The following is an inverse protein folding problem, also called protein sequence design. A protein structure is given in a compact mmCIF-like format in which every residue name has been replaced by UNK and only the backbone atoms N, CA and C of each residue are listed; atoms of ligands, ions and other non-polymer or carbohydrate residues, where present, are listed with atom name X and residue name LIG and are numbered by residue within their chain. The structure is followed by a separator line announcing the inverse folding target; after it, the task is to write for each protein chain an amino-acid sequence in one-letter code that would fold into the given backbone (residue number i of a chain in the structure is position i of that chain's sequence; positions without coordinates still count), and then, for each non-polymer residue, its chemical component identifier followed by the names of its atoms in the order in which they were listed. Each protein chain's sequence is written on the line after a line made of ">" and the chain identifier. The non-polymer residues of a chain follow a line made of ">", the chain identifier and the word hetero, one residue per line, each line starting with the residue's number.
data_IF_264062306269
#
_entry.id   IF_264062306269
#
_cell.length_a   1.000
_cell.length_b   1.000
_cell.length_c   1.000
_cell.angle_alpha   90.00
_cell.angle_beta   90.00
_cell.angle_gamma   90.00
#
_symmetry.space_group_name_H-M   'P 1'
#
loop_
_entity.id
_entity.type
_entity.pdbx_description
1 polymer ?
#
# COMPACT_ATOMS: atom_id res chain seq x y z
N UNK A 1 3.16 -33.34 -2.53
CA UNK A 1 1.77 -33.49 -1.94
C UNK A 1 0.91 -33.40 -2.47
N UNK A 2 -0.04 -34.59 -2.86
CA UNK A 2 -1.22 -34.76 -3.81
C UNK A 2 -2.28 -33.67 -3.81
N UNK A 3 -2.55 -32.72 -4.67
CA UNK A 3 -3.62 -31.61 -4.71
C UNK A 3 -5.12 -32.22 -4.11
N UNK A 4 -5.24 -33.29 -4.25
CA UNK A 4 -6.87 -33.77 -2.90
C UNK A 4 -6.57 -33.96 -1.66
N UNK A 5 -4.80 -33.86 -1.16
CA UNK A 5 -4.39 -34.11 0.32
C UNK A 5 -4.40 -32.79 0.97
N UNK A 6 -4.32 -31.73 0.24
CA UNK A 6 -4.21 -30.03 0.34
C UNK A 6 -5.40 -29.91 0.25
N UNK A 7 -6.40 -30.38 -0.46
CA UNK A 7 -7.62 -29.93 -0.42
C UNK A 7 -8.70 -30.53 0.67
N UNK A 8 -8.45 -31.88 1.40
CA UNK A 8 -8.97 -32.33 2.26
C UNK A 8 -8.39 -31.26 3.84
N UNK A 9 -6.64 -30.78 3.83
CA UNK A 9 -6.52 -30.51 4.48
C UNK A 9 -6.84 -28.61 4.92
N UNK A 10 -7.48 -27.94 3.57
CA UNK A 10 -7.61 -26.70 3.99
C UNK A 10 -8.79 -27.11 4.54
N UNK A 11 -9.58 -27.56 3.82
CA UNK A 11 -10.71 -27.84 4.42
C UNK A 11 -11.22 -28.46 6.19
N UNK A 12 -10.56 -28.43 6.43
CA UNK A 12 -10.55 -29.17 7.82
C UNK A 12 -9.22 -28.00 8.88
N UNK A 13 -8.60 -27.37 8.08
CA UNK A 13 -7.80 -25.84 8.92
C UNK A 13 -8.49 -24.80 9.49
N UNK A 14 -10.11 -24.76 9.31
CA UNK A 14 -10.56 -23.95 9.52
C UNK A 14 -11.86 -24.37 10.34
N UNK A 15 -11.64 -25.39 11.23
CA UNK A 15 -13.16 -25.31 12.36
C UNK A 15 -12.09 -24.40 13.19
N UNK A 16 -13.75 -24.33 14.25
CA UNK A 16 -13.84 -23.34 15.40
C UNK A 16 -12.77 -23.63 16.12
N UNK A 17 -12.19 -24.61 16.43
CA UNK A 17 -10.23 -25.16 17.43
C UNK A 17 -9.51 -23.95 16.71
N UNK A 18 -9.45 -24.30 15.36
CA UNK A 18 -8.19 -23.46 15.09
C UNK A 18 -8.45 -22.29 14.85
N UNK A 19 -9.68 -21.83 14.34
CA UNK A 19 -10.12 -20.09 14.80
C UNK A 19 -9.58 -19.24 16.24
N UNK A 20 -10.12 -20.43 17.28
CA UNK A 20 -9.64 -20.01 18.87
C UNK A 20 -8.02 -19.91 18.91
N UNK A 21 -7.23 -20.75 18.24
CA UNK A 21 -6.26 -21.19 18.72
C UNK A 21 -5.35 -19.53 17.86
N UNK A 22 -5.93 -19.23 16.63
CA UNK A 22 -5.43 -18.45 15.55
C UNK A 22 -5.73 -17.39 16.21
N UNK A 23 -6.88 -17.12 17.12
CA UNK A 23 -7.22 -16.15 18.08
C UNK A 23 -6.61 -15.47 19.17
N UNK A 24 -6.35 -16.54 20.37
CA UNK A 24 -5.33 -16.43 21.05
C UNK A 24 -3.86 -16.01 20.39
N UNK A 25 -3.30 -16.22 19.62
CA UNK A 25 -2.12 -16.28 19.31
C UNK A 25 -1.45 -14.76 18.04
N UNK A 26 -2.91 -14.59 17.46
CA UNK A 26 -2.77 -13.47 16.55
C UNK A 26 -3.12 -11.82 17.19
N UNK A 27 -3.23 -12.23 18.38
CA UNK A 27 -3.21 -10.43 19.33
C UNK A 27 -5.44 -10.57 19.78
N UNK A 28 -6.04 -11.88 18.92
CA UNK A 28 -7.37 -11.50 18.90
C UNK A 28 -7.95 -12.22 20.06
N UNK A 29 -8.00 -11.23 21.67
CA UNK A 29 -8.39 -11.95 22.85
C UNK A 29 -10.05 -12.02 22.37
N UNK A 30 -10.77 -12.87 23.45
CA UNK A 30 -11.88 -12.44 23.45
C UNK A 30 -11.77 -11.23 23.72
N UNK A 31 -12.23 -10.14 23.69
CA UNK A 31 -12.09 -8.77 24.03
C UNK A 31 -13.44 -8.59 25.15
N UNK A 32 -12.55 -8.17 26.48
CA UNK A 32 -13.71 -8.11 27.66
C UNK A 32 -12.83 -6.08 27.49
N UNK A 33 -14.41 -5.72 26.72
CA UNK A 33 -14.67 -4.10 26.83
C UNK A 33 -13.57 -3.20 25.91
N UNK A 34 -13.71 -3.66 24.48
CA UNK A 34 -14.46 -2.47 23.89
C UNK A 34 -15.09 -2.43 23.05
N UNK A 35 -15.90 -1.66 22.59
CA UNK A 35 -17.21 -1.69 21.87
C UNK A 35 -16.82 -1.87 20.47
N UNK A 36 -17.17 -3.58 20.18
CA UNK A 36 -16.65 -4.10 18.54
C UNK A 36 -18.38 -3.95 18.18
N UNK A 37 -18.98 -2.54 18.23
CA UNK A 37 -19.83 -2.04 17.34
C UNK A 37 -19.95 -0.86 16.78
N UNK A 38 -18.81 -0.94 15.74
CA UNK A 38 -18.92 0.27 15.02
C UNK A 38 -19.67 -0.48 13.53
N UNK A 39 -20.97 -0.45 13.72
CA UNK A 39 -21.76 -0.86 12.49
C UNK A 39 -21.68 0.13 11.06
N UNK A 40 -21.22 -0.71 10.12
CA UNK A 40 -21.05 -0.18 8.83
C UNK A 40 -21.33 1.18 8.32
N UNK A 41 -22.54 1.51 9.42
CA UNK A 41 -23.36 2.69 9.44
C UNK A 41 -22.06 4.04 9.90
N UNK A 42 -21.29 3.34 10.68
CA UNK A 42 -20.25 4.35 11.16
C UNK A 42 -19.32 4.61 9.96
N UNK A 43 -18.63 4.11 9.15
CA UNK A 43 -17.71 4.28 8.21
C UNK A 43 -18.49 5.43 7.15
N UNK A 44 -19.57 5.70 7.04
CA UNK A 44 -20.43 6.81 6.37
C UNK A 44 -20.10 8.10 7.30
N UNK A 45 -20.62 7.66 8.97
CA UNK A 45 -20.66 9.15 9.15
C UNK A 45 -18.99 9.60 9.45
N UNK A 46 -17.72 8.48 8.83
CA UNK A 46 -16.51 8.91 9.15
C UNK A 46 -15.78 9.13 8.03
N UNK A 47 -16.42 8.91 6.94
CA UNK A 47 -16.21 9.56 5.29
C UNK A 47 -16.35 10.95 5.61
N UNK A 48 -17.56 11.27 6.22
CA UNK A 48 -17.39 12.79 6.16
C UNK A 48 -18.41 12.85 5.22
N UNK A 49 -20.18 13.77 5.07
CA UNK A 49 -20.40 14.74 4.21
C UNK A 49 -18.79 15.97 3.33
N UNK A 50 -17.89 15.09 1.94
CA UNK A 50 -17.00 15.97 2.00
C UNK A 50 -17.49 17.32 1.33
N UNK A 51 -16.41 18.41 1.89
CA UNK A 51 -17.48 19.43 1.17
C UNK A 51 -17.31 19.27 -0.74
N UNK A 52 -18.50 19.51 -1.00
CA UNK A 52 -18.84 19.46 -2.82
C UNK A 52 -18.84 20.95 -3.25
N UNK A 53 -17.82 21.64 -2.99
CA UNK A 53 -17.24 22.90 -3.54
C UNK A 53 -17.56 23.36 -5.14
N UNK A 54 -18.07 24.03 -5.54
CA UNK A 54 -18.67 24.23 -7.00
C UNK A 54 -17.67 23.99 -7.90
N UNK A 55 -15.97 23.46 -7.77
CA UNK A 55 -14.93 24.26 -8.34
C UNK A 55 -14.06 23.20 -9.51
N UNK A 56 -14.81 22.22 -9.14
CA UNK A 56 -13.95 20.80 -10.04
C UNK A 56 -14.83 20.14 -10.83
N UNK A 57 -15.87 20.46 -11.14
CA UNK A 57 -16.98 19.16 -11.84
C UNK A 57 -16.51 19.07 -13.40
N UNK A 58 -15.18 19.14 -13.70
CA UNK A 58 -14.55 18.64 -14.86
C UNK A 58 -13.80 17.48 -15.24
N UNK A 59 -13.12 17.53 -14.04
CA UNK A 59 -12.39 15.93 -13.71
C UNK A 59 -12.81 15.28 -13.31
N UNK A 60 -13.96 14.01 -14.21
CA UNK A 60 -14.71 13.35 -13.89
C UNK A 60 -13.93 11.60 -14.01
N UNK A 61 -13.31 11.57 -14.80
CA UNK A 61 -12.39 9.85 -15.22
C UNK A 61 -10.73 10.34 -15.47
N UNK A 62 -10.14 9.52 -15.08
CA UNK A 62 -8.78 9.87 -15.72
C UNK A 62 -8.68 10.41 -16.87
N UNK A 63 -9.30 9.80 -18.34
CA UNK A 63 -9.79 10.43 -19.71
C UNK A 63 -9.67 12.15 -19.39
N UNK A 64 -10.16 12.22 -18.78
CA UNK A 64 -10.65 14.08 -18.77
C UNK A 64 -9.18 14.92 -17.94
N UNK A 65 -7.76 14.15 -17.00
CA UNK A 65 -6.74 14.55 -16.98
C UNK A 65 -6.47 15.31 -17.93
N UNK A 66 -6.46 14.70 -19.59
CA UNK A 66 -5.76 15.70 -19.92
C UNK A 66 -6.03 17.45 -20.17
N UNK A 67 -7.17 17.60 -19.43
CA UNK A 67 -8.17 19.41 -19.17
C UNK A 67 -6.75 19.73 -17.84
N UNK A 68 -6.07 18.91 -17.58
CA UNK A 68 -4.53 19.85 -16.67
C UNK A 68 -3.77 19.53 -17.42
N UNK A 69 -3.19 21.12 -17.05
CA UNK A 69 -1.32 21.05 -18.07
C UNK A 69 -0.49 20.15 -18.23
N UNK A 70 -0.60 19.43 -17.17
CA UNK A 70 0.49 18.75 -17.46
C UNK A 70 0.50 17.24 -17.80
N UNK A 71 -0.58 16.89 -18.61
CA UNK A 71 -1.22 15.62 -19.06
C UNK A 71 -1.68 15.92 -20.39
N UNK A 72 -1.32 14.87 -21.14
CA UNK A 72 -1.76 14.76 -23.13
C UNK A 72 -1.88 12.93 -22.70
N UNK A 73 -2.46 13.27 -24.19
CA UNK A 73 -2.36 11.18 -24.54
C UNK A 73 -1.10 11.30 -25.77
N UNK A 74 -0.22 10.22 -25.52
CA UNK A 74 0.17 9.70 -26.97
C UNK A 74 -0.62 9.42 -28.28
N UNK A 75 0.32 8.86 -29.36
CA UNK A 75 0.25 8.51 -30.51
C UNK A 75 -1.33 7.41 -30.53
N UNK A 76 -0.84 6.60 -29.49
CA UNK A 76 -1.59 5.28 -29.09
C UNK A 76 -2.87 5.61 -28.40
N UNK A 77 -3.15 7.10 -27.88
CA UNK A 77 -3.99 7.35 -27.02
C UNK A 77 -4.12 6.99 -25.15
N UNK A 78 -2.73 6.58 -24.78
CA UNK A 78 -2.49 6.29 -23.35
C UNK A 78 -1.99 7.63 -22.81
N UNK A 79 -2.62 8.13 -21.57
CA UNK A 79 -2.44 9.40 -20.93
C UNK A 79 -1.00 9.41 -20.87
N UNK A 80 0.17 10.48 -20.53
CA UNK A 80 1.17 10.44 -20.31
C UNK A 80 1.27 11.98 -19.83
N UNK A 81 2.41 12.23 -19.10
CA UNK A 81 3.03 14.10 -19.09
C UNK A 81 3.34 14.52 -20.59
N UNK A 82 2.81 15.76 -20.35
CA UNK A 82 3.08 16.67 -21.86
C UNK A 82 4.52 17.15 -21.42
N UNK A 83 4.37 17.03 -22.92
CA UNK A 83 5.80 17.52 -23.23
C UNK A 83 6.55 19.23 -22.93
N UNK A 84 7.95 18.94 -22.26
CA UNK A 84 8.25 20.05 -21.74
C UNK A 84 7.44 20.80 -20.28
N UNK A 85 6.89 19.72 -19.78
CA UNK A 85 6.21 20.12 -18.35
C UNK A 85 7.51 19.95 -17.31
N UNK A 86 7.88 20.94 -16.37
CA UNK A 86 8.44 21.26 -15.39
C UNK A 86 7.84 20.21 -14.10
N UNK A 87 8.05 19.52 -13.85
CA UNK A 87 7.58 18.29 -13.37
C UNK A 87 9.03 17.39 -12.32
N UNK A 88 9.97 17.43 -11.66
CA UNK A 88 10.88 16.13 -11.48
C UNK A 88 10.30 15.14 -11.49
N UNK A 89 11.77 14.03 -11.70
CA UNK A 89 11.27 12.95 -11.63
C UNK A 89 10.69 12.58 -10.48
N UNK A 90 10.05 11.41 -10.56
CA UNK A 90 9.75 11.07 -9.19
C UNK A 90 9.94 9.59 -9.27
N UNK A 91 10.01 8.91 -7.90
CA UNK A 91 10.18 7.70 -7.06
C UNK A 91 8.76 7.09 -6.24
N UNK A 92 8.11 6.12 -7.18
CA UNK A 92 6.87 5.10 -6.41
C UNK A 92 7.50 4.71 -5.33
N UNK A 93 6.98 5.07 -4.01
CA UNK A 93 7.44 4.65 -2.96
C UNK A 93 6.37 2.96 -2.61
N UNK A 94 5.29 3.17 -2.96
CA UNK A 94 4.29 2.21 -2.93
C UNK A 94 3.79 1.44 -4.29
N UNK A 95 4.30 0.35 -4.46
CA UNK A 95 4.09 -0.07 -5.96
C UNK A 95 3.57 -2.30 -5.35
N UNK A 96 2.64 -2.38 -6.00
CA UNK A 96 2.54 -3.98 -6.16
C UNK A 96 2.91 -4.97 -7.51
N UNK A 97 3.29 -5.90 -7.53
CA UNK A 97 3.36 -6.67 -8.70
C UNK A 97 2.82 -8.08 -8.54
N UNK A 98 2.74 -8.95 -9.59
CA UNK A 98 2.68 -10.05 -8.53
C UNK A 98 1.42 -11.37 -7.92
N UNK A 99 -0.02 -9.90 -8.28
CA UNK A 99 -0.79 -10.31 -7.72
C UNK A 99 -1.45 -12.43 -7.79
N UNK A 100 -0.92 -12.84 -6.85
CA UNK A 100 -1.06 -14.37 -6.93
C UNK A 100 -0.63 -15.07 -5.32
N UNK A 101 -1.58 -16.04 -5.11
CA UNK A 101 -0.88 -16.52 -3.67
C UNK A 101 -1.26 -18.00 -3.89
N UNK A 102 -0.86 -18.73 -2.57
CA UNK A 102 -0.97 -20.42 -2.68
C UNK A 102 -1.04 -21.14 -3.60
N UNK A 103 -1.79 -21.51 -4.47
CA UNK A 103 -1.61 -22.40 -5.34
C UNK A 103 -2.18 -21.76 -7.00
N UNK A 104 -2.32 -20.07 -6.46
CA UNK A 104 -2.54 -19.72 -8.16
C UNK A 104 -1.37 -19.88 -8.23
N UNK A 105 -1.41 -19.72 -10.40
CA UNK A 105 -0.64 -19.60 -11.14
C UNK A 105 0.41 -18.35 -11.16
N UNK A 106 1.76 -18.53 -11.67
CA UNK A 106 2.88 -17.51 -12.10
C UNK A 106 2.18 -16.64 -12.59
N UNK A 107 2.21 -15.43 -12.37
CA UNK A 107 2.77 -14.31 -13.93
C UNK A 107 3.34 -14.02 -14.77
N UNK A 108 3.23 -14.18 -15.77
CA UNK A 108 4.85 -14.03 -16.90
C UNK A 108 4.50 -12.37 -16.81
N UNK A 109 5.50 -11.69 -15.84
CA UNK A 109 6.05 -10.35 -15.71
C UNK A 109 6.39 -10.00 -17.05
N UNK A 110 7.00 -10.66 -18.09
CA UNK A 110 7.55 -9.48 -19.19
C UNK A 110 6.08 -9.42 -20.18
N UNK A 111 5.19 -10.05 -19.68
CA UNK A 111 4.28 -9.55 -20.78
C UNK A 111 3.81 -8.06 -20.90
N UNK A 112 3.92 -7.28 -21.53
CA UNK A 112 2.59 -5.97 -21.92
C UNK A 112 1.86 -6.23 -22.33
N UNK A 113 0.52 -5.96 -21.85
CA UNK A 113 -1.15 -5.57 -22.56
C UNK A 113 -1.72 -4.55 -21.46
N UNK A 114 -3.11 -4.26 -21.98
CA UNK A 114 -3.88 -3.51 -21.23
C UNK A 114 -4.20 -3.85 -19.63
N UNK A 115 -3.35 -2.22 -19.03
CA UNK A 115 -3.81 -2.75 -17.35
C UNK A 115 -5.45 -2.97 -16.93
N UNK A 116 -5.66 -3.69 -16.56
CA UNK A 116 -6.85 -3.88 -15.39
C UNK A 116 -6.81 -3.63 -14.05
N UNK A 117 -6.61 -2.30 -13.67
CA UNK A 117 -6.62 -1.52 -12.11
C UNK A 117 -7.47 -2.19 -11.61
N UNK A 118 -7.41 -2.39 -10.07
CA UNK A 118 -8.21 -2.68 -9.14
C UNK A 118 -9.39 -1.90 -9.12
N UNK A 119 -9.37 -0.52 -9.36
CA UNK A 119 -10.50 0.60 -9.53
C UNK A 119 -10.37 0.73 -10.63
N UNK A 120 -12.18 1.16 -11.20
CA UNK A 120 -12.31 1.99 -12.11
C UNK A 120 -12.23 2.84 -12.06
N UNK A 121 -11.69 3.93 -12.82
CA UNK A 121 -11.26 5.56 -12.50
C UNK A 121 -12.01 6.47 -14.03
N UNK A 122 -12.53 5.27 -14.91
CA UNK A 122 -13.20 5.67 -15.98
C UNK A 122 -15.19 6.42 -15.50
N UNK A 123 -15.40 5.56 -14.65
CA UNK A 123 -17.04 5.88 -14.02
C UNK A 123 -16.55 7.47 -13.58
N UNK A 124 -17.15 8.01 -14.29
CA UNK A 124 -17.88 9.35 -13.69
C UNK A 124 -17.82 9.74 -12.50
N UNK A 125 -17.12 10.35 -11.88
CA UNK A 125 -16.53 10.72 -10.14
C UNK A 125 -15.90 11.68 -10.46
N UNK A 126 -16.38 12.51 -8.84
CA UNK A 126 -14.99 13.62 -8.63
C UNK A 126 -13.77 13.14 -8.33
N UNK A 127 -12.71 12.89 -8.83
CA UNK A 127 -11.79 11.93 -9.25
C UNK A 127 -10.47 12.37 -8.14
N UNK A 128 -10.17 14.01 -8.31
CA UNK A 128 -9.42 14.84 -7.53
C UNK A 128 -9.69 15.00 -5.81
N UNK A 129 -11.16 15.07 -6.03
CA UNK A 129 -11.33 15.95 -4.37
C UNK A 129 -12.27 14.83 -3.43
N UNK A 130 -13.29 13.78 -4.27
CA UNK A 130 -14.35 13.63 -2.97
C UNK A 130 -13.98 11.79 -2.90
N UNK A 131 -13.99 11.30 -4.38
CA UNK A 131 -13.82 9.74 -4.38
C UNK A 131 -12.34 9.03 -3.72
N UNK A 132 -12.75 8.31 -2.72
CA UNK A 132 -11.72 7.40 -2.10
C UNK A 132 -12.84 5.80 -2.55
N UNK A 133 -11.61 5.12 -3.17
CA UNK A 133 -11.94 3.69 -3.58
C UNK A 133 -11.40 2.94 -2.19
N UNK A 134 -11.76 1.94 -2.31
CA UNK A 134 -13.03 0.91 -2.96
C UNK A 134 -14.27 1.30 -2.61
N UNK A 135 -14.77 2.08 -3.86
CA UNK A 135 -16.86 1.76 -3.90
C UNK A 135 -16.57 0.74 -3.60
N UNK A 136 -18.41 0.31 -3.43
CA UNK A 136 -19.35 -0.46 -2.51
C UNK A 136 -18.70 -2.04 -3.51
N UNK A 137 -19.43 -1.57 -4.61
CA UNK A 137 -19.17 -2.78 -5.75
C UNK A 137 -17.77 -3.32 -6.16
N UNK A 138 -16.92 -2.33 -6.21
CA UNK A 138 -15.46 -2.89 -6.00
C UNK A 138 -14.64 -3.50 -5.09
N UNK A 139 -16.07 -3.01 -3.82
CA UNK A 139 -15.14 -3.70 -2.42
C UNK A 139 -15.46 -5.54 -2.55
N UNK A 140 -16.71 -5.45 -2.76
CA UNK A 140 -17.24 -6.76 -3.27
C UNK A 140 -16.80 -7.45 -4.48
N UNK A 141 -16.37 -7.35 -5.36
CA UNK A 141 -15.74 -8.07 -6.22
C UNK A 141 -14.33 -7.90 -5.69
N UNK A 142 -13.36 -7.39 -5.25
CA UNK A 142 -12.26 -7.06 -4.63
C UNK A 142 -11.87 -8.21 -3.71
N UNK A 143 -12.75 -8.62 -2.58
CA UNK A 143 -12.93 -9.38 -1.69
C UNK A 143 -13.15 -10.98 -2.34
N UNK A 144 -13.94 -11.24 -3.72
CA UNK A 144 -14.04 -12.34 -3.69
C UNK A 144 -12.35 -12.55 -4.77
N UNK A 145 -12.22 -11.71 -5.41
CA UNK A 145 -10.82 -11.98 -6.29
C UNK A 145 -9.59 -12.34 -5.28
N UNK A 146 -9.62 -11.66 -4.27
CA UNK A 146 -8.49 -11.84 -2.54
C UNK A 146 -9.03 -12.98 -2.48
N UNK A 147 -10.19 -14.10 -2.13
CA UNK A 147 -10.40 -15.08 -1.88
C UNK A 147 -9.96 -16.05 -2.97
N UNK A 148 -10.34 -15.97 -4.19
CA UNK A 148 -9.67 -16.65 -4.93
C UNK A 148 -8.20 -16.32 -5.57
N UNK A 149 -7.17 -15.69 -5.05
CA UNK A 149 -6.02 -15.59 -5.56
C UNK A 149 -5.43 -16.55 -4.57
N UNK A 150 -5.60 -17.25 -3.86
CA UNK A 150 -5.26 -18.18 -2.86
C UNK A 150 -5.17 -19.85 -3.32
N UNK A 151 -6.90 -19.71 -4.56
CA UNK A 151 -6.34 -20.74 -5.48
C UNK A 151 -6.42 -20.80 -6.99
N UNK A 152 -6.24 -20.10 -7.59
CA UNK A 152 -6.54 -19.28 -9.18
C UNK A 152 -6.13 -17.89 -9.23
N UNK A 153 -5.16 -17.61 -9.87
CA UNK A 153 -4.50 -16.40 -10.17
C UNK A 153 -5.58 -15.47 -11.17
N UNK A 154 -6.61 -14.32 -10.25
CA UNK A 154 -7.85 -13.58 -11.25
C UNK A 154 -7.12 -13.00 -13.04
N UNK A 155 -8.55 -13.29 -13.77
CA UNK A 155 -8.06 -12.44 -15.32
C UNK A 155 -7.01 -11.00 -15.12
N UNK A 156 -7.83 -10.51 -14.56
CA UNK A 156 -7.07 -8.74 -13.81
C UNK A 156 -5.89 -9.03 -13.56
N UNK A 157 -5.35 -10.17 -12.26
CA UNK A 157 -4.33 -9.52 -11.75
C UNK A 157 -3.08 -10.24 -12.94
N UNK A 158 -3.20 -11.16 -13.61
CA UNK A 158 -1.93 -11.26 -15.01
C UNK A 158 -1.80 -10.24 -15.81
N UNK A 159 -2.14 -8.74 -15.59
CA UNK A 159 -1.98 -7.98 -16.07
C UNK A 159 -1.38 -7.03 -15.31
N UNK A 160 -0.96 -7.29 -13.97
CA UNK A 160 -0.20 -6.23 -13.29
C UNK A 160 1.34 -6.93 -13.03
N UNK A 161 2.13 -6.99 -14.24
CA UNK A 161 3.11 -7.52 -14.83
C UNK A 161 4.79 -6.08 -14.61
N UNK A 162 5.30 -6.83 -14.20
CA UNK A 162 6.78 -5.51 -14.61
C UNK A 162 6.84 -5.12 -15.41
N UNK A 163 6.52 -5.63 -16.52
CA UNK A 163 6.93 -4.91 -18.29
C UNK A 163 5.30 -3.83 -18.10
N UNK A 164 4.45 -4.07 -18.06
CA UNK A 164 3.33 -2.99 -17.33
C UNK A 164 3.46 -1.75 -16.50
N UNK A 165 4.28 -2.24 -15.52
CA UNK A 165 4.57 -1.12 -14.43
C UNK A 165 5.58 -0.40 -15.20
N UNK A 166 6.44 -0.97 -15.86
CA UNK A 166 7.66 -0.41 -16.08
C UNK A 166 7.39 0.60 -18.16
N UNK A 167 6.52 0.58 -18.60
CA UNK A 167 6.15 1.49 -19.71
C UNK A 167 5.03 2.10 -19.28
N UNK A 168 4.41 1.80 -17.82
CA UNK A 168 3.77 3.57 -17.12
C UNK A 168 4.37 4.28 -16.31
N UNK A 169 5.27 3.57 -16.11
CA UNK A 169 6.94 4.38 -14.99
C UNK A 169 7.33 5.50 -16.29
N UNK A 170 7.91 5.25 -17.38
CA UNK A 170 8.26 5.62 -18.46
C UNK A 170 7.20 7.60 -19.01
N UNK A 171 6.01 6.87 -18.91
CA UNK A 171 4.75 8.05 -19.07
C UNK A 171 4.89 8.64 -18.17
N UNK A 172 4.92 8.58 -17.20
CA UNK A 172 5.20 9.49 -15.77
C UNK A 172 6.27 10.28 -15.37
N UNK A 173 7.25 9.64 -15.89
CA UNK A 173 8.76 10.14 -15.90
C UNK A 173 9.22 9.53 -14.17
N UNK A 174 8.39 8.25 -13.86
CA UNK A 174 8.96 7.68 -12.37
C UNK A 174 10.30 6.78 -12.50
N UNK A 175 11.44 7.00 -11.67
CA UNK A 175 12.29 6.90 -12.07
C UNK A 175 12.74 4.90 -11.13
N UNK A 176 12.05 5.11 -10.00
CA UNK A 176 12.18 3.91 -9.35
C UNK A 176 10.79 3.85 -8.89
N UNK A 177 10.37 2.22 -8.22
CA UNK A 177 9.47 1.80 -7.88
C UNK A 177 9.78 0.70 -7.28
N UNK A 178 9.13 1.50 -6.09
CA UNK A 178 9.33 0.23 -4.26
C UNK A 178 8.48 -1.20 -4.75
N UNK A 179 8.84 -1.96 -4.93
CA UNK A 179 7.94 -3.11 -4.76
C UNK A 179 7.42 -3.85 -3.48
N UNK A 180 6.41 -3.66 -2.98
CA UNK A 180 5.73 -4.09 -1.93
C UNK A 180 5.39 -5.36 -1.84
N UNK A 181 5.83 -6.77 -1.47
CA UNK A 181 5.70 -8.10 -1.25
C UNK A 181 4.44 -7.98 -0.09
N UNK A 182 3.53 -8.89 -0.29
CA UNK A 182 2.41 -9.11 0.68
C UNK A 182 2.44 -10.25 0.98
N UNK A 183 2.91 -10.83 2.11
CA UNK A 183 3.11 -12.09 2.89
C UNK A 183 1.47 -12.14 3.16
N UNK A 184 1.59 -13.31 3.14
CA UNK A 184 0.29 -14.23 3.82
C UNK A 184 0.93 -15.17 4.80
N UNK A 185 0.34 -16.11 5.90
CA UNK A 185 1.04 -17.20 7.02
C UNK A 185 1.26 -18.20 5.88
N UNK A 186 0.49 -18.73 5.10
CA UNK A 186 1.39 -19.90 4.49
C UNK A 186 1.04 -19.84 2.49
N UNK A 187 2.30 -19.74 2.26
CA UNK A 187 3.33 -19.80 0.93
C UNK A 187 2.90 -18.54 0.19
N UNK A 188 3.69 -17.81 0.46
CA UNK A 188 3.28 -16.25 0.08
C UNK A 188 4.20 -16.44 -1.49
N UNK A 189 3.55 -16.80 -2.06
CA UNK A 189 3.81 -16.86 -3.82
C UNK A 189 4.36 -15.36 -4.41
N UNK A 190 3.44 -14.11 -3.61
CA UNK A 190 3.44 -13.34 -4.15
C UNK A 190 4.76 -12.44 -4.15
N UNK A 191 5.60 -12.65 -2.64
CA UNK A 191 6.90 -12.36 -2.37
C UNK A 191 7.68 -12.96 -3.75
N UNK A 192 7.70 -13.86 -3.69
CA UNK A 192 8.61 -14.97 -4.69
C UNK A 192 8.67 -14.50 -5.93
N UNK A 193 7.12 -13.87 -6.69
CA UNK A 193 7.21 -13.34 -7.45
C UNK A 193 7.50 -12.06 -7.48
N UNK A 194 7.58 -10.96 -6.33
CA UNK A 194 7.99 -9.78 -6.40
C UNK A 194 9.41 -9.14 -6.72
N UNK A 195 9.68 -10.60 -6.47
CA UNK A 195 11.13 -10.08 -5.94
C UNK A 195 11.70 -10.87 -7.68
N UNK A 196 11.55 -11.75 -8.10
CA UNK A 196 11.69 -12.37 -9.44
C UNK A 196 11.53 -11.32 -10.46
N UNK A 197 10.47 -10.21 -9.96
CA UNK A 197 9.91 -9.07 -11.02
C UNK A 197 10.96 -8.05 -11.03
N UNK A 198 11.32 -7.64 -9.87
CA UNK A 198 12.64 -6.73 -9.46
C UNK A 198 14.03 -7.22 -10.32
N UNK A 199 14.16 -8.06 -10.34
CA UNK A 199 15.62 -8.49 -11.25
C UNK A 199 15.36 -8.28 -13.10
N UNK A 200 14.03 -7.96 -13.64
CA UNK A 200 14.00 -7.73 -14.65
C UNK A 200 14.36 -6.26 -14.96
N UNK A 201 14.45 -5.49 -14.16
CA UNK A 201 14.56 -4.02 -14.54
C UNK A 201 15.44 -3.62 -13.15
N UNK A 202 16.69 -2.66 -12.97
CA UNK A 202 16.81 -1.73 -12.37
C UNK A 202 16.30 -1.13 -11.52
N UNK A 203 14.97 -0.32 -12.14
CA UNK A 203 14.55 0.32 -11.61
C UNK A 203 13.46 -0.07 -10.28
N UNK A 204 12.84 -1.61 -10.49
CA UNK A 204 12.50 -1.78 -9.73
C UNK A 204 13.13 -2.35 -8.37
N UNK A 205 12.28 -2.07 -7.21
CA UNK A 205 13.50 -2.37 -5.77
C UNK A 205 12.71 -2.48 -5.07
N UNK A 206 12.98 -4.38 -4.80
CA UNK A 206 11.98 -4.71 -4.07
C UNK A 206 11.93 -4.68 -2.65
N UNK A 207 11.26 -4.64 -1.32
CA UNK A 207 11.48 -4.40 0.08
C UNK A 207 11.18 -6.03 0.48
N UNK A 208 12.06 -6.21 1.39
CA UNK A 208 11.61 -7.18 2.56
C UNK A 208 10.34 -7.39 3.29
N UNK A 209 9.89 -8.68 2.88
CA UNK A 209 8.87 -8.97 3.75
C UNK A 209 8.77 -10.37 4.47
N UNK A 210 8.28 -10.32 6.02
CA UNK A 210 7.99 -11.43 6.20
C UNK A 210 7.01 -11.84 7.28
N UNK A 211 6.15 -13.09 7.36
CA UNK A 211 5.06 -13.00 8.13
C UNK A 211 5.86 -13.31 9.57
N UNK A 212 5.29 -12.38 10.46
CA UNK A 212 6.39 -12.37 11.80
C UNK A 212 6.02 -13.52 12.72
N UNK A 213 4.82 -14.41 12.33
CA UNK A 213 4.70 -15.61 13.74
C UNK A 213 5.36 -16.90 12.47
N UNK A 214 5.91 -17.91 13.75
CA UNK A 214 6.57 -17.57 14.41
C UNK A 214 8.11 -17.09 14.36
N UNK A 215 8.25 -15.98 15.59
CA UNK A 215 9.33 -15.55 15.22
C UNK A 215 10.77 -16.18 15.66
N UNK A 216 11.89 -16.42 15.07
CA UNK A 216 13.26 -17.10 15.15
C UNK A 216 14.31 -16.45 14.29
N UNK A 217 15.40 -17.11 14.83
CA UNK A 217 16.91 -16.83 13.90
C UNK A 217 16.75 -17.50 12.62
N UNK A 218 15.86 -18.38 12.67
CA UNK A 218 15.92 -18.33 10.76
C UNK A 218 15.06 -17.36 9.93
N UNK A 219 14.17 -16.93 10.99
CA UNK A 219 13.36 -15.50 10.08
C UNK A 219 14.26 -14.60 9.94
N UNK A 220 15.16 -14.11 11.33
CA UNK A 220 16.07 -12.98 11.13
C UNK A 220 17.19 -13.26 10.07
N UNK A 221 18.01 -14.50 10.06
CA UNK A 221 18.84 -14.84 8.89
C UNK A 221 18.08 -14.86 7.43
N UNK A 222 16.93 -15.12 7.28
CA UNK A 222 16.09 -14.80 6.00
C UNK A 222 15.96 -13.12 5.31
N UNK A 223 15.69 -12.56 6.71
CA UNK A 223 15.54 -11.12 6.37
C UNK A 223 16.94 -10.42 6.08
N UNK A 224 18.27 -10.65 6.85
CA UNK A 224 19.40 -10.57 6.57
C UNK A 224 19.85 -10.55 5.17
N UNK A 225 19.47 -11.57 4.93
CA UNK A 225 20.16 -12.08 3.30
C UNK A 225 18.82 -11.54 2.30
N UNK A 226 17.31 -11.37 2.56
CA UNK A 226 17.06 -10.45 1.16
C UNK A 226 17.57 -9.01 1.28
N UNK A 227 17.49 -8.40 2.72
CA UNK A 227 18.31 -7.21 2.59
C UNK A 227 19.58 -7.04 2.07
N UNK A 228 20.77 -7.96 2.28
CA UNK A 228 21.92 -8.31 1.83
C UNK A 228 21.86 -7.64 0.41
N UNK A 229 23.00 -5.48 0.02
CA UNK A 229 23.11 -5.42 -0.84
C UNK A 229 22.09 -4.61 -1.12
N UNK A 230 20.64 -4.64 -0.55
CA UNK A 230 20.00 -4.06 -1.15
C UNK A 230 18.84 -2.93 0.04
N UNK A 231 18.30 -1.93 -0.48
CA UNK A 231 17.31 -1.11 0.56
C UNK A 231 17.00 -2.04 1.57
N UNK A 232 17.28 -1.11 2.97
CA UNK A 232 17.13 -1.24 4.06
C UNK A 232 15.26 -1.23 4.42
N UNK A 233 14.32 -1.66 3.71
CA UNK A 233 13.15 -1.47 3.81
C UNK A 233 12.63 -2.98 3.75
N UNK A 234 11.35 -2.91 5.02
CA UNK A 234 10.52 -4.12 5.06
C UNK A 234 8.73 -3.66 4.75
N UNK A 235 8.19 -4.44 4.31
CA UNK A 235 6.58 -4.26 4.01
C UNK A 235 6.22 -5.07 5.35
N UNK A 236 5.50 -4.45 5.70
CA UNK A 236 4.49 -5.08 7.24
C UNK A 236 2.73 -4.70 6.42
N UNK A 237 2.07 -5.47 6.85
CA UNK A 237 0.40 -5.43 6.21
C UNK A 237 -0.53 -6.44 6.88
N UNK A 238 -0.97 -5.71 8.17
CA UNK A 238 -2.04 -6.34 9.46
C UNK A 238 -2.99 -7.25 8.91
N UNK A 239 -3.48 -6.77 8.10
CA UNK A 239 -4.83 -7.65 7.20
C UNK A 239 -4.65 -8.78 6.72
N UNK A 240 -3.30 -8.56 5.89
CA UNK A 240 -2.86 -9.74 4.93
C UNK A 240 -2.10 -10.99 5.98
N UNK A 241 -1.35 -10.21 6.90
CA UNK A 241 -0.66 -11.77 7.90
C UNK A 241 -1.12 -11.62 8.60
N UNK A 242 -2.40 -10.97 9.05
CA UNK A 242 -3.67 -11.74 10.17
C UNK A 242 -2.79 -11.04 11.37
N UNK A 243 -2.23 -10.20 11.29
CA UNK A 243 -0.88 -10.00 12.95
C UNK A 243 -1.11 -8.46 13.07
N UNK A 244 -1.98 -8.09 14.33
CA UNK A 244 -1.83 -6.64 14.82
C UNK A 244 0.18 -6.45 14.94
N UNK A 245 0.30 -4.91 14.93
CA UNK A 245 1.11 -4.23 15.28
C UNK A 245 1.92 -4.17 16.72
N UNK A 246 1.44 -4.43 17.55
CA UNK A 246 0.99 -4.75 19.07
C UNK A 246 0.91 -6.23 19.43
N UNK A 247 1.13 -7.26 18.62
CA UNK A 247 1.31 -8.68 18.76
C UNK A 247 2.47 -9.13 19.19
N UNK A 248 2.83 -10.21 20.14
CA UNK A 248 4.13 -10.19 20.37
C UNK A 248 5.05 -10.62 19.28
N UNK A 249 5.29 -11.40 18.10
CA UNK A 249 5.53 -11.86 17.41
C UNK A 249 6.17 -10.40 16.12
N UNK A 250 4.76 -9.56 16.35
CA UNK A 250 4.95 -8.47 15.60
C UNK A 250 5.81 -7.14 16.24
N UNK A 251 5.74 -7.50 17.74
CA UNK A 251 6.75 -6.96 18.59
C UNK A 251 8.31 -7.37 18.07
N UNK A 252 8.37 -8.60 18.40
CA UNK A 252 9.69 -8.91 17.97
C UNK A 252 10.66 -8.62 16.46
N UNK A 253 9.11 -8.59 15.49
CA UNK A 253 9.85 -8.33 14.57
C UNK A 253 10.18 -6.82 14.33
N UNK A 254 9.69 -5.80 15.25
CA UNK A 254 10.07 -4.54 15.17
C UNK A 254 10.94 -4.23 15.65
N UNK A 255 11.02 -4.70 16.97
CA UNK A 255 12.39 -4.63 17.73
C UNK A 255 13.53 -4.96 17.08
N UNK A 256 14.06 -6.15 15.98
CA UNK A 256 14.81 -6.17 14.64
C UNK A 256 15.19 -5.46 13.96
N UNK A 257 13.85 -5.14 13.43
CA UNK A 257 14.13 -3.90 12.65
C UNK A 257 14.57 -2.55 13.11
N UNK A 258 14.07 -2.20 14.35
CA UNK A 258 14.87 -1.06 14.98
C UNK A 258 16.29 -1.06 15.18
N UNK A 259 16.53 -2.27 15.60
CA UNK A 259 17.91 -2.51 16.13
C UNK A 259 18.68 -2.55 14.54
N UNK A 260 18.57 -3.01 13.77
CA UNK A 260 19.07 -3.65 12.21
C UNK A 260 18.60 -2.37 11.26
N UNK A 261 18.07 -0.98 11.88
CA UNK A 261 18.18 0.27 11.32
C UNK A 261 17.15 -0.19 9.98
N UNK A 262 15.73 -1.23 9.96
CA UNK A 262 14.96 -1.44 8.82
C UNK A 262 13.96 -0.88 8.51
N UNK A 263 14.19 0.25 7.92
CA UNK A 263 12.44 0.84 7.86
C UNK A 263 11.26 0.23 7.42
N UNK A 264 9.81 0.26 8.30
CA UNK A 264 9.25 -0.78 8.05
C UNK A 264 8.00 0.16 7.31
N UNK A 265 7.85 0.18 6.15
CA UNK A 265 6.65 0.51 5.33
C UNK A 265 5.14 -0.56 5.53
N UNK A 266 3.99 0.11 6.81
CA UNK A 266 2.94 -0.24 7.36
C UNK A 266 2.20 -0.01 6.19
N UNK A 267 0.91 -0.89 6.60
CA UNK A 267 -0.23 -0.81 5.50
C UNK A 267 -0.86 -0.09 7.26
N UNK A 268 -1.71 1.34 6.55
CA UNK A 268 -2.36 1.97 8.06
C UNK A 268 -3.61 2.17 7.62
N UNK A 269 -4.28 1.37 8.41
CA UNK A 269 -5.98 1.66 8.75
C UNK A 269 -6.61 0.82 7.74
N UNK A 270 -7.93 0.56 7.29
CA UNK A 270 -8.45 0.35 6.08
C UNK A 270 -9.52 0.55 5.04
N UNK A 271 -9.82 -0.41 4.05
CA UNK A 271 -10.57 0.28 2.97
C UNK A 271 -11.82 0.31 3.06
N UNK A 272 -12.37 -0.54 3.85
CA UNK A 272 -13.79 -0.95 4.21
C UNK A 272 -14.31 -1.94 3.68
N UNK A 273 -13.63 -2.95 2.76
CA UNK A 273 -13.78 -3.91 1.99
C UNK A 273 -13.63 -5.19 3.27
N UNK A 274 -12.91 -5.15 3.86
CA UNK A 274 -11.92 -6.03 5.28
C UNK A 274 -13.34 -6.08 6.04
N UNK A 275 -13.66 -7.71 6.79
CA UNK A 275 -14.14 -7.80 7.69
C UNK A 275 -14.27 -7.08 8.86
N UNK A 276 -14.90 -6.92 9.32
CA UNK A 276 -14.46 -6.23 11.09
C UNK A 276 -13.66 -6.59 11.94
N UNK A 277 -13.16 -7.61 12.10
CA UNK A 277 -12.36 -8.37 12.99
C UNK A 277 -11.16 -7.75 12.41
N UNK A 278 -11.01 -8.18 11.10
CA UNK A 278 -9.53 -7.77 10.57
C UNK A 278 -9.51 -6.14 10.48
N UNK A 279 -10.18 -5.54 9.95
CA UNK A 279 -10.16 -4.28 10.12
C UNK A 279 -9.48 -3.52 11.59
N UNK A 280 -9.62 -4.09 12.54
CA UNK A 280 -9.26 -4.42 13.87
C UNK A 280 -7.45 -4.28 14.14
N UNK A 281 -6.88 -4.91 13.05
CA UNK A 281 -5.22 -5.31 12.61
C UNK A 281 -4.36 -4.08 12.35
N UNK A 282 -5.42 -3.66 11.83
CA UNK A 282 -4.44 -2.13 11.26
C UNK A 282 -4.58 -0.65 11.71
N UNK A 283 -5.69 -0.78 12.68
CA UNK A 283 -5.97 0.87 13.45
C UNK A 283 -4.62 1.48 14.18
N UNK A 284 -4.34 2.40 13.32
CA UNK A 284 -3.30 3.36 13.41
C UNK A 284 -2.68 3.52 14.98
N UNK A 285 -4.18 3.63 16.06
CA UNK A 285 -3.49 3.76 17.55
C UNK A 285 -2.96 2.38 17.97
N UNK A 286 -2.74 1.27 17.74
CA UNK A 286 -2.16 -0.23 17.42
C UNK A 286 -1.01 0.42 17.78
N UNK A 287 -0.37 1.45 16.47
CA UNK A 287 1.49 1.68 16.26
C UNK A 287 1.99 2.68 17.47
N UNK A 288 0.96 3.03 18.34
CA UNK A 288 1.73 3.57 19.31
C UNK A 288 2.29 2.68 20.53
N UNK A 289 2.02 1.62 20.30
CA UNK A 289 2.51 0.58 21.61
C UNK A 289 4.26 -0.09 21.38
N UNK A 290 4.39 -0.23 19.50
CA UNK A 290 5.35 -0.73 19.22
C UNK A 290 6.57 0.95 19.13
N UNK A 291 5.88 1.83 18.73
CA UNK A 291 6.41 2.91 18.36
C UNK A 291 7.00 3.41 19.73
N UNK A 292 6.51 3.42 21.20
CA UNK A 292 6.87 3.68 22.24
C UNK A 292 7.89 2.72 22.71
N UNK A 293 7.99 1.51 22.30
CA UNK A 293 8.72 0.54 23.08
C UNK A 293 9.54 0.38 22.34
N UNK A 294 9.91 0.56 20.82
CA UNK A 294 11.08 1.23 20.55
C UNK A 294 11.75 2.28 19.84
N UNK A 295 12.34 3.29 20.22
CA UNK A 295 12.56 4.65 20.10
C UNK A 295 13.43 4.96 18.95
N UNK A 296 13.85 3.97 17.97
CA UNK A 296 14.92 3.89 17.01
C UNK A 296 14.09 2.86 15.83
N UNK A 297 13.04 2.64 16.27
CA UNK A 297 12.06 2.25 15.17
C UNK A 297 11.14 3.55 14.42
N UNK A 298 11.42 3.31 12.75
CA UNK A 298 11.33 4.05 11.52
C UNK A 298 10.54 2.89 10.76
N UNK A 299 8.97 4.00 10.88
CA UNK A 299 7.36 3.89 9.99
C UNK A 299 7.55 4.44 8.85
N UNK A 300 6.74 4.13 8.14
CA UNK A 300 6.33 4.73 6.63
C UNK A 300 4.71 4.34 6.67
N UNK A 301 4.07 5.39 7.15
CA UNK A 301 2.56 4.83 6.98
C UNK A 301 1.66 5.34 5.77
N UNK A 302 1.62 3.92 4.80
CA UNK A 302 0.93 3.49 3.82
C UNK A 302 -0.78 4.27 4.24
N UNK A 303 -0.88 5.20 3.11
CA UNK A 303 -2.03 5.73 2.77
C UNK A 303 -2.45 7.10 3.59
N UNK A 304 -2.05 7.49 4.87
CA UNK A 304 -2.13 7.91 5.74
C UNK A 304 -3.18 7.52 6.17
N UNK A 305 -3.40 6.07 6.78
CA UNK A 305 -4.40 5.65 7.35
C UNK A 305 -5.93 5.52 6.55
N UNK A 306 -5.73 5.39 5.00
CA UNK A 306 -7.17 4.54 4.59
C UNK A 306 -8.11 5.03 4.80
N UNK A 307 -8.71 6.02 4.00
CA UNK A 307 -10.50 6.43 4.11
C UNK A 307 -10.44 6.93 5.84
N UNK A 308 -11.19 6.30 6.28
CA UNK A 308 -11.87 6.85 7.36
C UNK A 308 -11.06 6.86 8.76
N UNK A 309 -9.86 6.44 8.55
CA UNK A 309 -8.54 6.37 9.93
C UNK A 309 -7.56 7.54 9.73
N UNK A 310 -7.53 8.56 8.14
CA UNK A 310 -7.20 9.35 7.94
C UNK A 310 -6.54 10.86 9.45
N UNK A 311 -7.78 11.43 9.80
CA UNK A 311 -7.50 11.65 10.97
C UNK A 311 -6.27 11.46 12.01
N UNK A 312 -6.89 10.12 12.31
CA UNK A 312 -6.14 9.10 13.10
C UNK A 312 -4.75 9.28 13.22
N UNK A 313 -4.17 8.57 11.69
CA UNK A 313 -3.28 7.94 11.61
C UNK A 313 -2.26 9.63 11.52
N UNK A 314 -2.90 10.21 11.13
CA UNK A 314 -2.13 11.87 10.97
C UNK A 314 -1.76 12.69 12.78
N UNK A 315 -2.61 12.05 13.54
CA UNK A 315 -2.41 12.38 14.80
C UNK A 315 -1.42 11.57 15.47
N UNK A 316 -1.66 9.90 15.26
CA UNK A 316 -0.37 9.01 15.49
C UNK A 316 1.06 9.80 15.15
N UNK A 317 0.67 10.11 13.69
CA UNK A 317 2.48 10.53 13.11
C UNK A 317 2.47 11.77 13.90
N UNK A 318 1.80 12.70 14.08
CA UNK A 318 1.88 14.19 15.02
C UNK A 318 2.68 13.70 16.38
N UNK A 319 2.01 12.67 16.99
CA UNK A 319 2.48 12.75 18.39
C UNK A 319 3.56 11.50 18.10
N UNK A 320 4.27 10.73 17.31
CA UNK A 320 6.04 10.55 17.44
C UNK A 320 6.28 10.97 16.00
N UNK A 321 6.81 11.80 15.54
CA UNK A 321 7.37 12.98 14.68
C UNK A 321 8.57 12.22 14.42
N UNK A 322 9.36 11.85 14.97
CA UNK A 322 11.19 11.45 14.84
C UNK A 322 10.42 9.71 14.51
N UNK A 323 9.80 9.02 14.42
CA UNK A 323 9.72 7.76 13.97
C UNK A 323 8.72 7.39 12.77
N UNK A 324 8.11 8.59 12.63
CA UNK A 324 6.85 8.05 11.60
C UNK A 324 6.79 9.13 9.74
N UNK A 325 6.84 8.15 8.88
CA UNK A 325 6.46 9.34 7.62
C UNK A 325 5.44 8.97 7.03
N UNK A 326 4.64 10.16 6.26
CA UNK A 326 3.63 9.55 5.79
C UNK A 326 3.74 9.78 4.14
N UNK A 327 2.93 8.24 3.78
CA UNK A 327 2.87 8.07 2.21
C UNK A 327 0.99 8.50 2.20
N UNK A 328 0.57 8.87 0.74
CA UNK A 328 -0.65 9.59 0.87
C UNK A 328 -1.25 9.14 -0.31
N UNK A 329 -1.62 7.95 -0.61
CA UNK A 329 -2.16 7.27 -1.85
C UNK A 329 -3.42 7.28 -1.36
N UNK A 330 -4.23 7.26 -2.41
CA UNK A 330 -5.09 6.84 -2.30
C UNK A 330 -6.31 8.13 -1.82
N UNK A 331 -5.44 8.96 -1.24
CA UNK A 331 -5.93 10.19 -0.64
C UNK A 331 -6.40 11.27 -1.26
N UNK A 332 -7.64 11.89 -1.37
CA UNK A 332 -8.45 13.29 -2.47
C UNK A 332 -7.03 14.81 -2.04
N UNK A 333 -6.92 15.49 -2.78
CA UNK A 333 -6.33 16.89 -2.89
C UNK A 333 -6.39 17.52 -1.66
N UNK A 334 -8.21 17.42 -1.06
CA UNK A 334 -7.96 18.20 -0.09
C UNK A 334 -7.41 17.66 1.55
N UNK A 335 -7.53 16.22 1.55
CA UNK A 335 -6.87 15.66 2.48
C UNK A 335 -5.20 15.71 2.43
N UNK A 336 -4.15 15.62 0.91
CA UNK A 336 -3.19 15.92 0.96
C UNK A 336 -2.76 17.38 1.25
N UNK A 337 -3.64 18.28 0.81
CA UNK A 337 -3.30 19.54 1.25
C UNK A 337 -3.39 19.54 2.92
N UNK A 338 -4.27 18.77 3.32
CA UNK A 338 -4.54 19.02 5.12
C UNK A 338 -3.25 18.11 6.02
N UNK A 339 -2.63 17.09 4.89
CA UNK A 339 -1.21 16.39 5.53
C UNK A 339 0.08 17.65 5.49
N UNK A 340 0.07 18.61 4.35
CA UNK A 340 0.78 19.66 3.62
C UNK A 340 1.26 20.74 4.91
N UNK A 341 -0.36 21.10 5.48
CA UNK A 341 -0.59 22.01 6.58
C UNK A 341 -0.24 21.61 7.53
N UNK A 342 -0.52 20.25 8.14
CA UNK A 342 -0.35 20.09 9.69
C UNK A 342 0.92 19.12 9.66
N UNK A 343 2.14 18.46 8.94
CA UNK A 343 2.99 18.17 9.10
C UNK A 343 4.40 18.48 8.50
N UNK A 344 5.34 17.85 8.94
CA UNK A 344 6.40 18.36 8.46
C UNK A 344 6.67 17.72 6.57
N UNK A 345 6.31 18.43 5.84
CA UNK A 345 7.13 17.77 4.38
C UNK A 345 7.95 17.57 4.27
N UNK A 346 8.94 17.28 4.87
CA UNK A 346 10.41 16.37 4.87
C UNK A 346 10.18 15.18 5.31
N UNK A 347 8.74 14.79 5.76
CA UNK A 347 8.38 13.36 6.45
C UNK A 347 6.95 12.90 5.26
N UNK A 348 6.67 13.30 4.32
CA UNK A 348 6.00 13.07 3.56
C UNK A 348 6.70 11.99 1.70
N UNK A 349 5.99 10.82 1.48
CA UNK A 349 6.74 10.66 0.23
C UNK A 349 5.41 10.30 -0.80
N UNK A 350 5.70 10.43 -1.69
CA UNK A 350 4.59 9.88 -3.16
C UNK A 350 4.56 8.54 -3.06
N UNK A 351 3.53 8.25 -3.38
CA UNK A 351 3.59 6.78 -3.53
C UNK A 351 2.38 6.77 -4.70
N UNK A 352 1.99 5.23 -5.67
CA UNK A 352 0.91 5.29 -6.16
C UNK A 352 0.26 3.78 -5.79
N UNK A 353 0.33 3.20 -4.88
CA UNK A 353 0.05 1.59 -4.87
C UNK A 353 -0.56 0.87 -6.00
N UNK A 354 0.09 1.28 -7.40
CA UNK A 354 -0.05 0.62 -8.26
C UNK A 354 -0.19 -1.05 -8.22
N UNK A 355 -1.42 -2.22 -8.35
CA UNK A 355 -2.37 -1.15 -9.81
C UNK A 355 -3.58 -1.34 -9.40
N UNK A 356 -3.63 -0.32 -8.08
CA UNK A 356 -5.14 -0.30 -7.61
C UNK A 356 -5.71 1.55 -8.49
N UNK A 357 -4.27 2.11 -7.99
CA UNK A 357 -4.63 3.93 -8.58
C UNK A 357 -3.63 3.35 -10.00
N UNK A 358 -3.69 4.15 -11.09
CA UNK A 358 -2.59 4.21 -12.31
C UNK A 358 -2.11 5.38 -11.75
N UNK A 359 -0.33 5.54 -11.92
CA UNK A 359 0.29 6.70 -11.77
C UNK A 359 -0.50 8.46 -11.85
N UNK A 360 -1.10 8.38 -12.81
CA UNK A 360 -1.75 9.50 -13.14
C UNK A 360 -2.51 10.25 -12.35
N UNK A 361 -3.50 9.78 -11.55
CA UNK A 361 -4.43 9.64 -10.53
C UNK A 361 -3.52 10.28 -9.10
N UNK A 362 -2.61 9.54 -8.76
CA UNK A 362 -1.88 9.55 -7.62
C UNK A 362 -1.30 11.17 -8.13
N UNK A 363 -0.51 10.92 -9.00
CA UNK A 363 0.45 12.34 -9.35
C UNK A 363 -0.41 13.37 -10.04
N UNK A 364 -1.67 13.52 -10.19
CA UNK A 364 -2.48 14.66 -10.54
C UNK A 364 -3.01 15.18 -9.15
N UNK A 365 -3.62 14.40 -8.48
CA UNK A 365 -3.94 14.49 -7.44
C UNK A 365 -2.92 15.62 -6.23
N UNK A 366 -1.49 14.80 -6.48
CA UNK A 366 -0.46 15.57 -5.81
C UNK A 366 -0.25 16.66 -6.53
N UNK A 367 -0.02 16.88 -7.53
CA UNK A 367 0.29 18.02 -8.30
C UNK A 367 -0.96 19.70 -8.20
N UNK A 368 -2.30 19.15 -8.34
CA UNK A 368 -3.51 19.73 -7.80
C UNK A 368 -3.35 20.60 -6.23
N UNK A 369 -2.51 19.11 -5.24
CA UNK A 369 -2.60 19.85 -4.41
C UNK A 369 -1.37 20.77 -3.74
N UNK A 370 -0.44 20.39 -4.47
CA UNK A 370 0.73 21.48 -4.26
C UNK A 370 0.66 22.60 -5.51
N UNK A 371 -0.15 23.05 -6.05
CA UNK A 371 0.07 24.27 -6.68
C UNK A 371 -0.21 25.32 -5.89
N UNK A 372 1.16 26.21 -6.22
CA UNK A 372 1.39 27.01 -5.56
C UNK A 372 2.23 26.98 -4.43
N UNK A 373 3.04 25.94 -4.65
CA UNK A 373 4.09 24.86 -3.24
C UNK A 373 4.84 24.29 -4.36
N UNK A 374 5.44 24.65 -5.49
CA UNK A 374 6.18 23.89 -6.41
C UNK A 374 7.26 23.52 -5.84
N UNK A 375 8.33 24.32 -5.18
CA UNK A 375 9.21 24.49 -4.27
C UNK A 375 9.24 22.79 -3.51
N UNK A 376 7.87 22.23 -2.74
CA UNK A 376 8.07 21.07 -2.21
C UNK A 376 7.80 19.99 -3.26
N UNK A 377 7.99 19.94 -3.68
CA UNK A 377 7.58 18.99 -5.64
C UNK A 377 9.12 17.95 -5.24
N UNK A 378 10.53 18.35 -5.27
CA UNK A 378 11.48 17.90 -5.67
C UNK A 378 11.12 16.50 -4.36
N UNK A 379 10.91 17.42 -3.09
CA UNK A 379 11.67 16.32 -1.74
C UNK A 379 10.95 15.65 -1.32
N UNK A 380 9.32 16.03 -1.87
CA UNK A 380 7.71 14.93 -1.89
C UNK A 380 8.11 13.66 -2.53
N UNK A 381 8.50 14.31 -4.31
CA UNK A 381 8.24 13.07 -5.01
C UNK A 381 9.50 11.80 -5.03
N UNK A 382 10.81 12.29 -4.29
CA UNK A 382 11.89 11.72 -4.49
C UNK A 382 12.36 11.67 -3.19
N UNK A 383 13.53 13.15 -3.46
CA UNK A 383 14.72 13.07 -2.23
C UNK A 383 14.28 12.74 -0.56
N UNK A 384 13.13 13.25 -0.50
CA UNK A 384 12.70 12.65 1.58
C UNK A 384 12.74 11.00 1.46
N UNK A 385 12.48 10.18 0.23
CA UNK A 385 12.37 9.05 0.55
C UNK A 385 13.91 8.33 0.60
N UNK A 386 14.58 8.73 -0.63
CA UNK A 386 16.25 8.81 -1.11
C UNK A 386 17.01 8.80 0.48
N UNK A 387 16.57 9.82 1.01
CA UNK A 387 17.44 10.51 2.48
C UNK A 387 17.05 9.74 3.73
N UNK A 388 15.56 9.03 3.71
CA UNK A 388 15.27 8.45 5.02
C UNK A 388 15.84 6.77 4.34
N UNK A 389 16.16 6.12 3.58
CA UNK A 389 16.71 4.91 3.18
C UNK A 389 18.15 4.78 3.08
N UNK A 390 18.59 5.99 2.94
CA UNK A 390 20.05 6.28 2.74
C UNK A 390 21.00 5.03 1.97
N UNK A 391 20.48 4.81 0.61
CA UNK A 391 20.64 3.81 0.05
C UNK A 391 21.17 4.67 -1.29
N UNK A 392 22.32 4.06 -2.10
CA UNK A 392 22.68 4.52 -3.09
C UNK A 392 22.43 3.79 -4.38
N UNK A 393 21.41 2.85 -3.91
CA UNK A 393 20.67 1.65 -5.41
C UNK A 393 19.89 2.98 -5.59
N UNK A 394 19.43 4.27 -5.17
CA UNK A 394 18.28 5.16 -5.84
C UNK A 394 19.25 6.59 -6.21
N UNK A 395 20.33 6.70 -5.96
CA UNK A 395 21.50 7.81 -6.65
C UNK A 395 21.57 7.72 -7.88
#
# INVERSE_FOLDING_TARGET
>A
MKRRQFIKAAATGLTAAGLVELGARTGIRPFKGFNIKKPDSDVKALLGDLPVDAVDRAILRVSDLVCLPWFEKDEAGELKLAAGVDIPPALDCHTHVGWSQGLGADIDMTVRCPVAYFFDHEAPQDLLNVQMHPTEQEARILSRETELTIIKTPARNKTHTAANLLAEMDRFNITHSMLLPVEIPVRSRHLEQTHRAAELDKRLVPLAAIHPWHWSDKKMARLQDMLKGRIQGLKFHPVFQFMAPDAPDAMQLFEWCAESNVVVLTHTGFTGREPAFMRALSEPERFHKPLRTFPKLRMIFAHTGSRARFPEALEVAKQHPEQVWLEFTGQPVPNIKKVLDEYDPQKLFYGSDWPYYPFSVSLARFLVATAGREHLRPAILRDNFVNLMRSDVLA
#
